data_IF_964714547646
#
_entry.id   IF_964714547646
#
_cell.length_a   1.000
_cell.length_b   1.000
_cell.length_c   1.000
_cell.angle_alpha   90.00
_cell.angle_beta   90.00
_cell.angle_gamma   90.00
#
_symmetry.space_group_name_H-M   'P 1'
#
loop_
_entity.id
_entity.type
_entity.pdbx_description
1 polymer ?
#
# COMPACT_ATOMS: atom_id res chain seq x y z
N UNK A 1 10.21 -30.42 6.00
CA UNK A 1 9.64 -28.95 6.05
C UNK A 1 9.64 -28.27 4.46
N UNK A 2 8.50 -28.17 3.95
CA UNK A 2 7.97 -27.63 2.81
C UNK A 2 6.79 -25.98 3.08
N UNK A 3 6.75 -25.61 2.80
CA UNK A 3 5.65 -24.70 2.64
C UNK A 3 5.34 -24.78 1.09
N UNK A 4 3.77 -24.76 1.38
CA UNK A 4 3.09 -24.87 -0.38
C UNK A 4 2.84 -23.56 -1.02
N UNK A 5 2.70 -22.58 -0.04
CA UNK A 5 3.04 -21.38 -0.87
C UNK A 5 3.32 -20.10 -0.39
N UNK A 6 4.15 -19.38 -0.67
CA UNK A 6 5.46 -18.27 0.62
C UNK A 6 4.82 -16.75 -0.23
N UNK A 7 3.76 -16.36 -0.82
CA UNK A 7 3.34 -15.12 -0.95
C UNK A 7 2.09 -14.59 -0.51
N UNK A 8 1.71 -13.31 -0.30
CA UNK A 8 0.57 -12.93 0.18
C UNK A 8 0.31 -11.45 -0.17
N UNK A 9 -1.09 -11.00 -0.64
CA UNK A 9 -1.22 -9.70 -0.84
C UNK A 9 -1.02 -8.58 0.20
N UNK A 10 -0.48 -7.60 0.01
CA UNK A 10 0.10 -6.76 0.71
C UNK A 10 -1.71 -6.34 1.27
N UNK A 11 -2.46 -5.22 2.62
CA UNK A 11 -3.10 -5.32 3.04
C UNK A 11 -3.94 -6.07 3.56
N UNK A 12 -3.41 -7.47 3.24
CA UNK A 12 -4.41 -9.35 3.16
C UNK A 12 -4.63 -8.96 5.09
N UNK A 13 -6.26 -9.34 5.39
CA UNK A 13 -6.86 -8.78 6.75
C UNK A 13 -5.99 -10.13 7.44
N UNK A 14 -5.89 -9.70 9.00
CA UNK A 14 -6.08 -10.89 9.65
C UNK A 14 -6.31 -11.85 9.63
N UNK A 15 -5.63 -13.32 9.53
CA UNK A 15 -6.09 -14.92 9.43
C UNK A 15 -6.28 -15.30 7.87
N UNK A 16 -5.90 -14.13 6.93
CA UNK A 16 -6.03 -14.70 5.34
C UNK A 16 -4.39 -16.19 5.91
N UNK A 17 -4.86 -16.68 4.90
CA UNK A 17 -4.00 -18.07 4.88
C UNK A 17 -2.86 -17.88 3.88
N UNK A 18 -1.98 -17.57 4.32
CA UNK A 18 -0.10 -17.85 3.23
C UNK A 18 -0.20 -19.38 2.77
N UNK A 19 0.09 -19.96 3.38
CA UNK A 19 0.42 -21.50 2.66
C UNK A 19 0.34 -22.75 3.71
N UNK A 20 0.74 -23.58 3.82
CA UNK A 20 0.38 -24.80 5.07
C UNK A 20 1.65 -25.48 4.96
N UNK A 21 2.10 -25.93 5.90
CA UNK A 21 3.42 -26.81 6.20
C UNK A 21 3.27 -28.23 5.70
N UNK A 22 4.05 -29.04 5.48
CA UNK A 22 4.23 -30.03 5.25
C UNK A 22 5.72 -30.65 5.99
N UNK A 23 6.04 -31.97 6.60
CA UNK A 23 7.26 -32.22 7.16
C UNK A 23 7.28 -33.85 6.06
N UNK A 24 8.04 -34.15 5.36
CA UNK A 24 8.33 -35.69 5.26
C UNK A 24 8.96 -36.28 6.42
N UNK A 25 8.60 -37.53 6.80
CA UNK A 25 9.22 -38.23 8.01
C UNK A 25 9.43 -39.66 7.64
N UNK A 26 9.97 -40.53 7.83
CA UNK A 26 9.91 -41.97 7.59
C UNK A 26 8.98 -42.45 8.26
N UNK A 27 8.92 -41.92 9.51
CA UNK A 27 8.07 -42.42 10.33
C UNK A 27 6.21 -42.35 10.20
N UNK A 28 6.39 -43.19 9.31
CA UNK A 28 4.44 -42.79 8.32
C UNK A 28 3.35 -42.45 9.66
N UNK A 29 3.56 -42.80 10.74
CA UNK A 29 2.25 -42.78 11.84
C UNK A 29 3.00 -41.24 12.15
N UNK A 30 3.65 -40.63 12.43
CA UNK A 30 4.25 -39.82 13.07
C UNK A 30 3.28 -37.92 12.23
N UNK A 31 3.04 -37.19 13.28
CA UNK A 31 1.96 -36.18 13.18
C UNK A 31 3.24 -34.90 13.72
N UNK A 32 3.09 -33.80 12.79
CA UNK A 32 4.09 -32.74 13.41
C UNK A 32 3.58 -31.76 13.25
N UNK A 33 3.68 -31.02 14.55
CA UNK A 33 3.14 -29.56 15.13
C UNK A 33 4.56 -28.33 14.86
N UNK A 34 3.80 -27.55 14.46
CA UNK A 34 4.44 -26.57 13.88
C UNK A 34 4.52 -25.17 15.20
N UNK A 35 5.92 -24.54 15.04
CA UNK A 35 6.13 -22.92 16.13
C UNK A 35 6.66 -22.17 15.20
N UNK A 36 6.69 -20.79 15.28
CA UNK A 36 7.30 -19.92 15.07
C UNK A 36 8.34 -19.29 15.59
N UNK A 37 9.90 -19.93 15.12
CA UNK A 37 10.70 -19.18 16.08
C UNK A 37 11.10 -17.35 16.10
N UNK A 38 11.16 -17.29 14.67
CA UNK A 38 10.88 -15.82 14.27
C UNK A 38 9.66 -15.27 13.07
N UNK A 39 8.33 -14.92 14.09
CA UNK A 39 7.57 -14.30 13.25
C UNK A 39 7.50 -13.16 12.49
N UNK A 40 8.24 -12.78 12.15
CA UNK A 40 9.01 -11.07 11.34
C UNK A 40 7.93 -10.13 11.90
N UNK A 41 8.39 -10.50 13.23
CA UNK A 41 8.06 -8.81 14.21
C UNK A 41 6.64 -8.88 14.39
N UNK A 42 5.87 -10.00 14.77
CA UNK A 42 4.93 -10.72 15.39
C UNK A 42 3.70 -10.21 13.97
N UNK A 43 4.19 -9.99 12.87
CA UNK A 43 3.34 -9.68 10.84
C UNK A 43 2.82 -11.22 10.78
N UNK A 44 3.10 -12.30 11.43
CA UNK A 44 2.52 -13.96 11.10
C UNK A 44 2.46 -14.63 12.01
N UNK A 45 1.38 -15.65 11.80
CA UNK A 45 0.65 -16.06 13.04
C UNK A 45 0.60 -17.82 12.72
N UNK A 46 0.43 -18.80 13.25
CA UNK A 46 0.15 -20.24 12.63
C UNK A 46 -1.46 -20.13 13.39
N UNK A 47 -2.26 -20.77 12.45
CA UNK A 47 -3.28 -21.36 12.44
C UNK A 47 -2.98 -23.23 12.40
N UNK A 48 -3.45 -23.86 13.47
CA UNK A 48 -2.78 -25.35 13.40
C UNK A 48 -1.24 -25.56 12.36
N UNK A 49 -1.16 -26.31 11.37
CA UNK A 49 -0.46 -26.19 10.40
C UNK A 49 -0.18 -24.66 9.00
N UNK A 50 -1.09 -24.14 9.32
CA UNK A 50 -0.93 -22.97 8.44
C UNK A 50 -0.59 -21.97 8.61
N UNK A 51 0.32 -21.30 7.75
CA UNK A 51 0.81 -19.80 7.84
C UNK A 51 -0.24 -18.74 7.91
N UNK A 52 -0.32 -18.06 8.44
CA UNK A 52 -1.65 -16.69 8.34
C UNK A 52 -1.19 -15.50 8.86
N UNK A 53 -2.17 -14.85 8.40
CA UNK A 53 -1.62 -13.07 8.75
C UNK A 53 -1.71 -12.82 9.66
N UNK A 54 -1.14 -11.74 10.95
CA UNK A 54 -1.47 -11.89 12.39
C UNK A 54 -2.52 -10.74 12.43
N UNK A 55 -3.10 -10.76 13.58
CA UNK A 55 -3.60 -9.59 14.16
C UNK A 55 -2.96 -8.46 13.96
N UNK A 56 -3.52 -7.12 13.97
CA UNK A 56 -2.93 -5.60 13.82
C UNK A 56 -1.57 -5.54 13.46
N UNK A 57 -1.42 -6.62 12.73
CA UNK A 57 -0.25 -5.91 11.43
C UNK A 57 -0.55 -5.26 10.49
N UNK A 58 0.28 -4.68 9.54
CA UNK A 58 -0.20 -3.83 8.19
C UNK A 58 1.03 -3.99 7.35
N UNK A 59 0.64 -5.49 6.70
CA UNK A 59 1.73 -5.61 5.52
C UNK A 59 1.53 -4.09 4.24
N UNK A 60 3.00 -4.26 3.63
CA UNK A 60 2.91 -2.82 2.99
C UNK A 60 4.03 -3.46 2.03
N UNK A 61 3.86 -3.46 0.67
CA UNK A 61 4.48 -3.66 -0.14
C UNK A 61 5.58 -2.67 -0.39
N UNK A 62 5.25 -1.20 -0.28
CA UNK A 62 6.29 -0.04 -0.93
C UNK A 62 7.12 0.04 0.96
N UNK A 63 6.85 -0.31 1.91
CA UNK A 63 7.35 -0.38 3.29
C UNK A 63 8.64 -1.38 3.40
N UNK A 64 8.27 -2.57 2.89
CA UNK A 64 8.94 -4.12 2.75
C UNK A 64 8.36 -5.03 1.94
N UNK A 65 9.07 -5.89 0.80
CA UNK A 65 8.61 -6.44 -0.04
C UNK A 65 8.67 -7.85 0.18
N UNK A 66 9.24 -8.14 0.98
CA UNK A 66 9.40 -9.68 1.54
C UNK A 66 9.97 -9.79 3.07
N UNK A 67 9.69 -10.84 3.78
CA UNK A 67 9.69 -11.22 5.29
C UNK A 67 10.35 -12.33 5.50
N UNK A 68 11.47 -12.86 6.19
CA UNK A 68 12.09 -13.61 6.26
C UNK A 68 11.55 -14.66 7.58
N UNK A 69 11.07 -15.65 7.91
CA UNK A 69 10.29 -16.13 9.11
C UNK A 69 10.94 -17.73 9.43
N UNK A 70 11.44 -18.05 10.76
CA UNK A 70 11.99 -19.51 11.01
C UNK A 70 11.10 -19.83 11.71
N UNK A 71 10.76 -21.19 11.36
CA UNK A 71 9.57 -22.33 11.58
C UNK A 71 10.27 -23.45 11.93
N UNK A 72 9.76 -24.14 13.76
CA UNK A 72 10.14 -24.97 13.92
C UNK A 72 9.20 -26.50 13.97
N UNK A 73 9.49 -27.31 13.23
CA UNK A 73 8.80 -28.66 13.66
C UNK A 73 8.83 -29.78 14.34
N UNK A 74 7.71 -30.45 15.24
CA UNK A 74 8.41 -31.43 16.42
C UNK A 74 7.45 -32.97 15.63
N UNK A 75 8.13 -33.99 15.94
CA UNK A 75 7.14 -35.28 15.58
C UNK A 75 6.79 -35.46 17.25
N UNK A 76 6.18 -36.76 17.07
CA UNK A 76 5.31 -36.89 18.16
C UNK A 76 6.76 -37.79 19.30
N UNK A 77 7.79 -37.63 19.16
CA UNK A 77 8.99 -38.36 19.55
C UNK A 77 9.61 -37.53 20.37
N UNK A 78 9.71 -36.16 19.88
CA UNK A 78 9.98 -34.96 20.36
C UNK A 78 11.69 -34.55 19.67
N UNK A 79 11.60 -35.03 18.57
CA UNK A 79 12.66 -34.91 17.18
C UNK A 79 11.98 -33.39 16.62
N UNK A 80 13.33 -32.29 16.06
CA UNK A 80 12.90 -31.39 15.46
C UNK A 80 12.98 -30.73 14.55
N UNK A 81 13.24 -30.14 14.07
CA UNK A 81 13.84 -29.54 12.62
C UNK A 81 13.71 -27.87 12.61
N UNK A 82 14.03 -27.28 12.31
CA UNK A 82 13.87 -25.83 12.30
C UNK A 82 14.62 -25.09 10.64
N UNK A 83 13.50 -24.20 9.93
CA UNK A 83 13.70 -24.12 8.66
C UNK A 83 13.13 -22.36 8.55
N UNK A 84 14.36 -21.85 7.75
CA UNK A 84 13.36 -20.65 7.24
C UNK A 84 13.10 -20.15 6.14
N UNK A 85 12.27 -19.66 5.96
CA UNK A 85 11.20 -19.28 4.33
C UNK A 85 11.03 -17.86 4.47
N UNK A 86 11.22 -17.31 2.87
CA UNK A 86 11.13 -16.13 2.82
C UNK A 86 9.21 -16.02 2.64
N UNK A 87 8.80 -15.09 2.64
CA UNK A 87 7.64 -14.31 1.93
C UNK A 87 7.38 -13.27 1.69
N UNK A 88 7.00 -13.63 0.47
CA UNK A 88 6.76 -12.41 -0.61
C UNK A 88 5.88 -11.51 -0.49
N UNK A 89 5.64 -10.59 0.12
CA UNK A 89 4.23 -9.31 -0.37
C UNK A 89 3.85 -9.13 -2.45
N UNK A 90 3.21 -9.12 -2.49
CA UNK A 90 2.21 -9.09 -3.76
C UNK A 90 1.99 -7.69 -3.98
N UNK A 91 2.32 -7.00 -4.72
CA UNK A 91 1.89 -5.11 -4.64
C UNK A 91 -0.20 -5.55 -5.25
N UNK A 92 -0.90 -4.71 -4.52
CA UNK A 92 -1.93 -4.28 -4.77
C UNK A 92 -1.99 -2.84 -4.65
N UNK A 93 -2.76 -2.70 -5.73
CA UNK A 93 -2.88 -0.36 -5.81
C UNK A 93 -3.45 -0.16 -5.29
N UNK A 94 -2.56 0.83 -3.82
CA UNK A 94 -3.34 2.04 -3.27
C UNK A 94 -3.46 3.09 -3.96
N UNK A 95 -5.07 3.31 -3.48
CA UNK A 95 -5.45 4.97 -4.15
C UNK A 95 -4.51 5.84 -3.72
N UNK A 96 -4.46 6.85 -4.68
CA UNK A 96 -4.11 8.02 -4.49
C UNK A 96 -4.71 8.92 -3.14
N UNK A 97 -3.64 9.31 -2.66
CA UNK A 97 -3.81 10.58 -1.46
C UNK A 97 -3.61 12.26 -2.14
N UNK A 98 -4.13 12.74 -1.18
CA UNK A 98 -4.12 14.24 -1.23
C UNK A 98 -4.10 15.00 -0.01
N UNK A 99 -3.03 15.27 -0.13
CA UNK A 99 -2.24 15.79 0.65
C UNK A 99 -3.12 17.95 0.27
N UNK A 100 -3.36 18.72 1.58
CA UNK A 100 -4.00 19.72 1.39
C UNK A 100 -3.55 20.52 2.94
N UNK A 101 -3.18 22.18 2.70
CA UNK A 101 -2.77 22.61 3.86
C UNK A 101 -3.59 23.01 5.06
N UNK A 102 -2.96 22.56 6.22
CA UNK A 102 -3.33 22.64 7.13
C UNK A 102 -3.93 23.75 8.00
N UNK A 103 -3.68 25.48 7.60
CA UNK A 103 -3.46 26.21 7.84
C UNK A 103 -4.81 26.96 7.18
N UNK A 104 -5.66 27.72 6.93
CA UNK A 104 -6.69 28.55 6.28
C UNK A 104 -5.63 29.27 5.42
N UNK A 105 -5.88 29.61 4.17
CA UNK A 105 -5.16 30.51 3.75
C UNK A 105 -6.14 31.59 3.59
N UNK A 106 -5.71 32.75 3.72
CA UNK A 106 -6.75 34.36 3.60
C UNK A 106 -6.18 35.00 2.70
N UNK A 107 -6.90 35.87 2.01
CA UNK A 107 -6.59 36.96 1.48
C UNK A 107 -7.83 38.32 1.67
N UNK A 108 -7.30 39.57 1.23
CA UNK A 108 -8.44 40.05 1.06
C UNK A 108 -9.38 40.43 -0.19
N UNK A 109 -10.44 41.08 -0.01
CA UNK A 109 -11.11 40.96 -1.77
C UNK A 109 -10.46 41.71 -2.70
N UNK A 110 -10.70 40.99 -4.00
CA UNK A 110 -9.86 41.86 -5.11
C UNK A 110 -8.68 41.38 -5.35
N UNK A 111 -7.57 40.63 -4.24
CA UNK A 111 -6.61 39.98 -4.54
C UNK A 111 -6.57 38.78 -4.62
N UNK A 112 -5.79 38.03 -5.22
CA UNK A 112 -5.35 36.81 -5.91
C UNK A 112 -4.64 36.44 -4.39
N UNK A 113 -5.68 34.91 -4.44
CA UNK A 113 -4.52 34.05 -3.74
C UNK A 113 -4.00 32.62 -3.74
N UNK A 114 -2.87 32.77 -3.68
CA UNK A 114 -1.83 31.38 -4.68
C UNK A 114 -2.18 30.32 -3.45
N UNK A 115 -2.83 29.54 -3.75
CA UNK A 115 -2.84 28.32 -2.96
C UNK A 115 -1.35 27.31 -2.64
N UNK A 116 -0.76 27.77 -1.63
CA UNK A 116 -0.04 26.47 -1.33
C UNK A 116 -0.12 25.34 -0.51
N UNK A 117 0.88 24.62 -1.14
CA UNK A 117 0.81 23.12 -0.35
C UNK A 117 -0.44 22.16 -0.51
N UNK A 118 -1.00 22.13 -1.67
CA UNK A 118 -1.65 20.97 -2.79
C UNK A 118 -0.69 20.00 -2.86
N UNK A 119 -0.51 18.57 -2.51
CA UNK A 119 0.44 17.65 -3.39
C UNK A 119 -0.47 16.36 -3.14
N UNK A 120 -0.14 15.71 -4.85
CA UNK A 120 -1.20 14.25 -4.75
C UNK A 120 0.09 13.36 -4.60
N UNK A 121 -0.11 12.36 -4.01
CA UNK A 121 0.63 10.99 -3.74
C UNK A 121 0.44 9.80 -3.98
N UNK A 122 0.70 8.90 -4.91
CA UNK A 122 0.14 7.82 -4.87
C UNK A 122 1.18 6.64 -5.27
N UNK A 123 1.69 5.70 -4.67
CA UNK A 123 2.80 4.64 -4.79
C UNK A 123 2.84 3.83 -5.73
N UNK A 124 1.31 3.88 -6.10
CA UNK A 124 1.53 2.99 -7.09
C UNK A 124 1.74 3.71 -8.70
N UNK A 125 1.47 4.97 -8.69
CA UNK A 125 0.79 5.48 -9.85
C UNK A 125 2.10 5.20 -11.15
N UNK A 126 3.39 5.36 -11.25
CA UNK A 126 4.65 4.95 -11.68
C UNK A 126 4.41 6.00 -12.87
N UNK A 127 4.30 5.67 -13.79
CA UNK A 127 4.25 5.96 -14.88
C UNK A 127 2.77 6.52 -15.74
N UNK A 128 1.20 5.79 -14.87
CA UNK A 128 0.36 5.86 -14.87
C UNK A 128 0.05 7.40 -14.74
N UNK A 129 -1.40 7.90 -14.98
CA UNK A 129 -2.40 8.86 -14.98
C UNK A 129 -3.42 8.76 -14.31
N UNK A 130 -3.26 9.90 -13.21
CA UNK A 130 -4.51 10.22 -12.20
C UNK A 130 -5.25 11.07 -12.84
N UNK A 131 -6.40 10.99 -12.26
CA UNK A 131 -7.77 11.85 -12.38
C UNK A 131 -7.76 12.98 -11.77
N UNK A 132 -7.57 14.34 -11.65
CA UNK A 132 -7.73 15.47 -10.43
C UNK A 132 -9.04 16.53 -10.61
N UNK A 133 -9.88 16.77 -9.92
CA UNK A 133 -11.14 17.77 -9.58
C UNK A 133 -10.48 18.59 -9.20
N UNK A 134 -10.48 19.81 -9.49
CA UNK A 134 -10.78 20.94 -8.25
C UNK A 134 -12.09 21.70 -8.52
N UNK A 135 -12.62 22.52 -7.34
CA UNK A 135 -13.93 22.70 -7.54
C UNK A 135 -13.69 24.28 -6.43
N UNK A 136 -14.72 25.07 -6.82
CA UNK A 136 -14.39 26.28 -6.11
C UNK A 136 -15.98 26.28 -5.17
N UNK A 137 -16.07 26.87 -4.26
CA UNK A 137 -17.79 27.65 -3.69
C UNK A 137 -17.87 28.97 -4.07
N UNK A 138 -18.66 29.55 -3.97
CA UNK A 138 -19.81 31.13 -4.16
C UNK A 138 -18.77 31.59 -4.81
N UNK A 139 -18.52 31.29 -6.43
CA UNK A 139 -18.07 32.58 -7.47
C UNK A 139 -17.18 32.31 -7.85
N UNK A 140 -15.90 31.38 -7.28
CA UNK A 140 -14.68 31.53 -7.09
C UNK A 140 -13.49 31.20 -8.41
N UNK A 141 -13.36 31.23 -9.07
CA UNK A 141 -12.02 30.92 -9.99
C UNK A 141 -10.63 30.58 -9.51
N UNK A 142 -10.37 29.11 -10.12
CA UNK A 142 -8.88 28.59 -10.35
C UNK A 142 -8.38 28.88 -11.04
N UNK A 143 -7.18 28.81 -10.96
CA UNK A 143 -5.73 29.17 -12.33
C UNK A 143 -4.38 28.27 -11.67
N UNK A 144 -4.46 27.05 -12.79
CA UNK A 144 -2.66 26.01 -12.75
C UNK A 144 -2.13 27.14 -12.26
N UNK A 145 -0.72 26.36 -11.89
CA UNK A 145 0.45 27.10 -12.28
C UNK A 145 1.48 26.94 -13.57
N UNK A 146 1.06 25.42 -14.63
CA UNK A 146 1.27 24.89 -15.46
C UNK A 146 0.34 24.11 -16.08
N UNK A 147 -0.24 23.86 -17.34
CA UNK A 147 -0.88 23.14 -17.96
C UNK A 147 -0.19 22.44 -18.49
N UNK A 148 1.01 22.00 -18.45
CA UNK A 148 1.98 21.05 -19.55
C UNK A 148 1.74 19.82 -19.22
N UNK A 149 1.46 19.03 -20.49
CA UNK A 149 1.17 17.56 -19.84
C UNK A 149 -0.16 17.05 -19.31
N UNK A 150 -0.93 17.95 -19.23
CA UNK A 150 -2.17 17.80 -18.73
C UNK A 150 -3.29 17.80 -19.70
N UNK A 151 -4.64 16.52 -19.40
CA UNK A 151 -5.71 16.44 -20.58
C UNK A 151 -7.02 17.00 -19.59
N UNK A 152 -7.33 17.92 -20.09
CA UNK A 152 -8.55 18.38 -19.38
C UNK A 152 -10.10 17.80 -19.80
N UNK A 153 -11.21 17.37 -19.08
CA UNK A 153 -12.19 17.34 -19.31
C UNK A 153 -13.06 18.20 -19.34
N UNK A 154 -12.85 19.13 -18.43
CA UNK A 154 -13.69 20.21 -17.74
C UNK A 154 -13.06 21.22 -17.38
N UNK A 155 -13.02 22.56 -17.94
CA UNK A 155 -12.00 23.83 -17.96
C UNK A 155 -10.85 23.57 -18.84
N UNK A 156 -10.36 24.27 -18.71
CA UNK A 156 -8.93 25.07 -19.81
C UNK A 156 -7.53 25.24 -18.57
N UNK A 157 -8.20 25.28 -17.14
CA UNK A 157 -6.96 25.47 -16.36
C UNK A 157 -6.47 27.13 -15.97
N UNK A 158 -7.69 27.57 -16.57
CA UNK A 158 -7.30 29.14 -16.02
C UNK A 158 -8.84 29.52 -15.96
N UNK A 159 -8.82 30.39 -14.54
CA UNK A 159 -9.96 31.37 -14.38
C UNK A 159 -11.41 30.41 -14.31
N UNK A 160 -11.16 29.25 -13.98
CA UNK A 160 -12.84 27.88 -13.69
C UNK A 160 -12.97 27.86 -12.70
N UNK A 161 -14.02 27.91 -12.77
CA UNK A 161 -15.28 27.26 -11.49
C UNK A 161 -14.73 26.10 -11.12
N UNK A 162 -14.19 25.20 -12.30
CA UNK A 162 -14.49 23.80 -12.00
C UNK A 162 -13.13 23.36 -13.02
N UNK A 163 -12.01 22.88 -12.54
CA UNK A 163 -11.40 21.95 -13.03
C UNK A 163 -11.36 20.27 -13.32
N UNK A 164 -11.59 19.87 -14.24
CA UNK A 164 -11.21 18.19 -14.26
C UNK A 164 -10.14 18.16 -15.21
N UNK A 165 -8.84 17.20 -14.70
CA UNK A 165 -7.82 17.25 -15.85
C UNK A 165 -7.48 15.93 -15.17
N UNK A 166 -7.00 14.84 -16.03
CA UNK A 166 -5.67 14.07 -15.84
C UNK A 166 -4.16 14.51 -16.61
N UNK A 167 -3.59 13.65 -15.92
CA UNK A 167 -1.90 13.51 -15.87
C UNK A 167 -0.85 12.72 -15.05
N UNK A 168 0.43 12.73 -15.57
CA UNK A 168 1.26 12.02 -14.82
C UNK A 168 1.25 12.60 -13.53
N UNK A 169 1.96 11.58 -12.56
CA UNK A 169 1.56 12.23 -10.78
C UNK A 169 2.66 13.54 -10.84
N UNK A 170 3.54 13.61 -12.05
CA UNK A 170 4.83 14.38 -11.91
C UNK A 170 3.69 15.79 -12.34
N UNK A 171 3.62 15.57 -13.28
CA UNK A 171 2.81 16.87 -14.32
C UNK A 171 1.66 17.29 -13.18
N UNK A 172 0.90 16.62 -12.77
CA UNK A 172 -0.09 16.84 -11.59
C UNK A 172 0.33 17.95 -10.58
N UNK A 173 1.48 17.64 -10.23
CA UNK A 173 2.30 17.82 -8.93
C UNK A 173 2.83 19.23 -9.11
N UNK A 174 3.37 19.38 -10.77
CA UNK A 174 4.34 20.76 -10.97
C UNK A 174 2.56 21.87 -11.77
N UNK A 175 1.74 21.53 -11.64
CA UNK A 175 0.43 22.22 -12.57
C UNK A 175 -0.03 22.65 -10.52
N UNK A 176 -0.35 22.37 -9.43
CA UNK A 176 -0.63 22.58 -8.20
C UNK A 176 0.08 23.31 -7.58
N UNK A 177 1.31 23.14 -7.60
CA UNK A 177 2.99 24.02 -6.67
C UNK A 177 2.89 25.38 -7.72
N UNK A 178 2.68 26.56 -6.64
CA UNK A 178 2.94 27.70 -6.82
C UNK A 178 4.33 28.50 -6.31
#
# INVERSE_FOLDING_TARGET
MLLDNDSVEENSEAGTVIGTFTTEDPDESDVHEYRLVDDADGRFALNEDQLVVAEGTNLDFEEQETYDIQVRTFDNAGENLTKSFTIALLNVNDPPEITIPDDQQLVNEGEQLDIVGIEVTDPDAGDGELEVTLETTNDGNLTLNSTSGLTFTTGDGQADAEIVFTGSLENINQSLVY
#
